data_IF_784732556115
#
_entry.id   IF_784732556115
#
_cell.length_a   1.000
_cell.length_b   1.000
_cell.length_c   1.000
_cell.angle_alpha   90.00
_cell.angle_beta   90.00
_cell.angle_gamma   90.00
#
_symmetry.space_group_name_H-M   'P 1'
#
loop_
_entity.id
_entity.type
_entity.pdbx_description
1 polymer ?
#
# COMPACT_ATOMS: atom_id res chain seq x y z
N UNK A 1 -53.01 -16.38 6.81
CA UNK A 1 -51.67 -16.65 7.56
C UNK A 1 -51.22 -15.73 7.17
N UNK A 2 -50.95 -14.52 7.06
CA UNK A 2 -49.83 -13.35 6.03
C UNK A 2 -49.55 -12.36 7.30
N UNK A 3 -49.36 -12.53 7.97
CA UNK A 3 -49.26 -11.06 8.92
C UNK A 3 -48.08 -11.42 10.11
N UNK A 4 -47.02 -12.09 10.06
CA UNK A 4 -46.02 -12.70 11.10
C UNK A 4 -44.35 -11.99 10.59
N UNK A 5 -44.16 -11.33 9.75
CA UNK A 5 -42.96 -10.70 9.69
C UNK A 5 -42.50 -9.46 9.32
N UNK A 6 -43.25 -8.39 9.53
CA UNK A 6 -43.14 -6.73 9.40
C UNK A 6 -42.30 -6.63 10.82
N UNK A 7 -40.68 -6.44 10.20
CA UNK A 7 -39.84 -6.14 11.14
C UNK A 7 -40.79 -5.10 11.87
N UNK A 8 -40.61 -4.56 13.15
CA UNK A 8 -40.80 -3.63 13.71
C UNK A 8 -40.35 -2.47 13.74
N UNK A 9 -39.84 -1.70 12.80
CA UNK A 9 -39.13 -0.29 12.33
C UNK A 9 -38.20 0.20 13.58
N UNK A 10 -39.24 0.83 14.65
CA UNK A 10 -39.15 1.50 15.94
C UNK A 10 -38.50 0.15 16.37
N UNK A 11 -38.58 -0.55 16.55
CA UNK A 11 -37.59 -1.54 17.50
C UNK A 11 -36.20 -1.46 17.24
N UNK A 12 -35.94 -1.74 15.83
CA UNK A 12 -34.75 -1.75 15.05
C UNK A 12 -33.95 -0.63 15.43
N UNK A 13 -34.48 0.83 15.12
CA UNK A 13 -34.12 2.02 15.43
C UNK A 13 -33.68 2.09 16.85
N UNK A 14 -34.78 1.62 17.86
CA UNK A 14 -34.28 1.38 19.42
C UNK A 14 -33.26 0.48 19.93
N UNK A 15 -32.85 -0.11 18.87
CA UNK A 15 -31.87 -1.62 19.20
C UNK A 15 -30.20 -0.94 18.53
N UNK A 16 -30.32 -0.31 17.52
CA UNK A 16 -29.41 0.31 16.74
C UNK A 16 -28.96 1.46 17.76
N UNK A 17 -29.67 2.40 18.10
CA UNK A 17 -29.29 3.41 18.66
C UNK A 17 -28.98 3.57 19.62
N UNK A 18 -29.46 2.29 20.66
CA UNK A 18 -28.64 1.41 22.28
C UNK A 18 -27.32 0.77 21.94
N UNK A 19 -27.00 0.38 20.61
CA UNK A 19 -25.56 0.15 20.41
C UNK A 19 -24.38 1.52 20.44
N UNK A 20 -25.24 2.25 19.70
CA UNK A 20 -24.26 3.55 19.44
C UNK A 20 -24.13 4.09 21.30
N UNK A 21 -25.07 3.94 21.93
CA UNK A 21 -24.51 4.37 23.10
C UNK A 21 -23.97 3.18 24.26
N UNK A 22 -24.08 1.69 24.14
CA UNK A 22 -22.64 0.83 24.82
C UNK A 22 -21.71 0.64 24.23
N UNK A 23 -21.35 1.23 23.18
CA UNK A 23 -19.59 1.02 22.39
C UNK A 23 -19.43 2.18 22.24
N UNK A 24 -17.98 2.61 22.93
CA UNK A 24 -17.07 3.59 22.78
C UNK A 24 -16.77 3.77 20.83
N UNK A 25 -16.83 2.48 20.54
CA UNK A 25 -16.59 2.34 18.92
C UNK A 25 -17.29 2.98 17.90
N UNK A 26 -18.74 3.05 18.26
CA UNK A 26 -19.85 3.81 17.79
C UNK A 26 -19.61 4.74 17.84
N UNK A 27 -19.92 5.65 18.88
CA UNK A 27 -19.86 7.43 19.35
C UNK A 27 -18.13 8.05 19.05
N UNK A 28 -18.01 8.47 17.65
CA UNK A 28 -16.73 9.61 18.08
C UNK A 28 -17.00 10.23 18.76
N UNK A 29 -15.88 10.69 20.28
CA UNK A 29 -15.76 11.36 21.01
C UNK A 29 -16.68 12.91 21.10
N UNK A 30 -17.45 12.93 21.94
CA UNK A 30 -17.94 14.48 21.86
C UNK A 30 -17.10 15.51 20.90
N UNK A 31 -17.28 16.54 20.27
CA UNK A 31 -16.80 17.08 19.47
C UNK A 31 -15.20 16.93 18.54
N UNK A 32 -15.12 15.69 18.76
CA UNK A 32 -13.54 14.84 17.64
C UNK A 32 -13.97 14.51 16.37
N UNK A 33 -13.64 15.08 15.62
CA UNK A 33 -14.00 14.33 14.10
C UNK A 33 -12.11 13.41 13.89
N UNK A 34 -12.88 12.23 13.07
CA UNK A 34 -11.85 11.82 12.28
C UNK A 34 -11.22 12.40 11.25
N UNK A 35 -9.91 12.21 10.91
CA UNK A 35 -9.59 12.81 9.39
C UNK A 35 -10.58 12.03 8.04
N UNK A 36 -10.86 13.03 7.70
CA UNK A 36 -11.87 12.93 6.22
C UNK A 36 -11.49 11.93 5.32
N UNK A 37 -11.56 10.74 5.19
CA UNK A 37 -11.23 10.20 3.88
C UNK A 37 -11.28 10.74 2.96
N UNK A 38 -12.11 11.33 1.93
CA UNK A 38 -12.41 12.11 0.97
C UNK A 38 -11.44 12.98 0.61
N UNK A 39 -10.93 14.11 1.82
CA UNK A 39 -10.35 14.62 1.93
C UNK A 39 -8.39 14.16 1.49
N UNK A 40 -8.58 12.95 2.36
CA UNK A 40 -7.33 12.51 1.99
C UNK A 40 -7.06 12.17 0.45
N UNK A 41 -7.83 11.36 -0.06
CA UNK A 41 -7.82 10.73 -1.44
C UNK A 41 -7.67 12.19 -2.58
N UNK A 42 -8.37 13.20 -2.08
CA UNK A 42 -8.28 14.13 -2.60
C UNK A 42 -6.68 15.15 -2.75
N UNK A 43 -6.55 14.77 -1.68
CA UNK A 43 -4.78 15.21 -1.39
C UNK A 43 -4.12 14.33 -1.97
N UNK A 44 -4.05 13.01 -1.94
CA UNK A 44 -3.27 12.02 -2.88
C UNK A 44 -3.42 12.50 -4.50
N UNK A 45 -4.56 13.17 -5.23
CA UNK A 45 -4.57 13.17 -6.06
C UNK A 45 -3.99 14.53 -6.85
N UNK A 46 -3.71 15.66 -5.61
CA UNK A 46 -2.78 16.72 -5.81
C UNK A 46 -1.78 16.33 -5.77
N UNK A 47 -1.18 15.83 -5.01
CA UNK A 47 0.21 15.30 -4.62
C UNK A 47 0.77 14.25 -6.18
N UNK A 48 -0.42 13.53 -6.68
CA UNK A 48 0.12 12.50 -8.02
C UNK A 48 0.44 13.64 -8.90
N UNK A 49 -0.64 14.67 -9.03
CA UNK A 49 -0.78 16.02 -10.18
C UNK A 49 1.09 16.59 -9.94
N UNK A 50 1.27 17.21 -8.50
CA UNK A 50 2.54 17.55 -8.49
C UNK A 50 3.56 17.16 -8.73
N UNK A 51 3.72 15.83 -8.66
CA UNK A 51 4.87 15.03 -8.97
C UNK A 51 4.80 14.22 -10.31
N UNK A 52 4.41 14.28 -10.90
CA UNK A 52 4.12 14.18 -12.51
C UNK A 52 3.27 15.28 -13.52
N UNK A 53 3.35 16.44 -13.40
CA UNK A 53 2.63 17.59 -14.12
C UNK A 53 2.19 17.30 -15.86
N UNK A 54 1.17 17.23 -15.94
CA UNK A 54 0.71 17.24 -17.37
C UNK A 54 0.43 16.05 -17.79
N UNK A 55 0.45 15.11 -16.50
CA UNK A 55 -0.30 13.58 -16.84
C UNK A 55 -1.73 13.65 -16.11
N UNK A 56 -2.28 13.82 -15.33
CA UNK A 56 -3.17 13.63 -14.26
C UNK A 56 -4.39 15.16 -14.43
N UNK A 57 -3.86 16.35 -15.06
CA UNK A 57 -4.62 17.45 -15.45
C UNK A 57 -6.01 17.33 -16.31
N UNK A 58 -6.67 17.78 -16.06
CA UNK A 58 -7.95 18.59 -16.91
C UNK A 58 -7.52 19.29 -17.85
N UNK A 59 -6.64 20.54 -17.14
CA UNK A 59 -6.16 21.21 -18.43
C UNK A 59 -4.88 21.04 -18.79
N UNK A 60 -4.77 21.66 -20.33
CA UNK A 60 -3.25 21.40 -20.45
C UNK A 60 -2.25 22.38 -19.54
N UNK A 61 -1.73 21.52 -19.06
CA UNK A 61 -0.38 21.56 -18.47
C UNK A 61 0.56 23.05 -19.36
N UNK A 62 0.82 23.09 -20.93
CA UNK A 62 1.13 23.58 -21.56
C UNK A 62 1.02 25.06 -21.54
N UNK A 63 0.24 25.82 -20.87
CA UNK A 63 -0.46 27.31 -20.61
C UNK A 63 -0.12 27.39 -19.20
N UNK A 64 0.62 26.74 -18.50
CA UNK A 64 0.72 27.37 -17.54
C UNK A 64 2.17 27.49 -16.80
N UNK A 65 2.53 28.34 -16.35
CA UNK A 65 3.73 28.67 -15.42
C UNK A 65 4.48 27.94 -14.71
N UNK A 66 5.04 26.74 -14.61
CA UNK A 66 5.55 26.14 -13.65
C UNK A 66 5.60 26.05 -12.52
N UNK A 67 6.49 27.54 -12.43
CA UNK A 67 6.54 28.13 -11.06
C UNK A 67 5.28 28.08 -10.27
N UNK A 68 4.24 28.82 -10.55
CA UNK A 68 3.09 29.24 -10.49
C UNK A 68 2.25 27.83 -9.97
N UNK A 69 2.10 27.20 -11.06
CA UNK A 69 1.85 25.93 -11.04
C UNK A 69 2.14 24.98 -9.61
N UNK A 70 3.47 24.89 -9.32
CA UNK A 70 3.75 23.94 -8.53
C UNK A 70 4.02 24.84 -6.75
N UNK A 71 3.39 26.36 -6.86
CA UNK A 71 3.45 27.35 -5.66
C UNK A 71 2.43 26.99 -4.95
N UNK A 72 1.08 27.21 -5.84
CA UNK A 72 -0.44 27.41 -5.49
C UNK A 72 -0.62 25.98 -5.34
N UNK A 73 0.14 24.43 -5.56
CA UNK A 73 -0.69 23.12 -5.61
C UNK A 73 0.29 22.82 -4.38
N UNK A 74 1.66 23.41 -3.95
CA UNK A 74 2.17 22.99 -2.33
C UNK A 74 1.70 23.90 -1.42
N UNK A 75 1.04 25.19 -1.88
CA UNK A 75 0.03 25.30 -0.60
C UNK A 75 -0.97 25.33 -0.34
N UNK A 76 -1.65 24.50 -1.38
CA UNK A 76 -3.05 23.90 -1.46
C UNK A 76 -2.41 22.21 -0.51
N UNK A 77 -1.94 21.96 -0.65
CA UNK A 77 -1.12 21.01 -0.31
C UNK A 77 -0.76 20.86 1.62
N UNK A 78 0.04 22.31 1.49
CA UNK A 78 0.27 22.48 3.00
C UNK A 78 -1.22 22.26 4.01
N UNK A 79 -1.83 23.58 3.12
CA UNK A 79 -3.19 23.76 4.15
C UNK A 79 -4.15 22.56 4.38
N UNK A 80 -4.23 21.99 3.36
CA UNK A 80 -5.00 20.68 3.62
C UNK A 80 -4.48 19.56 4.13
N UNK A 81 -3.09 18.92 4.30
CA UNK A 81 -2.40 18.35 4.95
C UNK A 81 -2.23 18.71 6.30
N UNK A 82 -2.16 20.12 6.67
CA UNK A 82 -2.08 20.45 7.94
C UNK A 82 -3.26 20.39 8.98
N UNK A 83 -4.44 20.77 8.35
CA UNK A 83 -5.61 20.68 8.53
C UNK A 83 -6.04 18.91 8.97
N UNK A 84 -6.23 18.38 8.04
CA UNK A 84 -6.02 17.07 8.43
C UNK A 84 -5.58 16.21 9.57
N UNK A 85 -4.05 16.75 9.44
CA UNK A 85 -3.19 16.04 10.60
C UNK A 85 -3.54 16.85 12.02
N UNK A 86 -4.17 17.90 12.12
CA UNK A 86 -4.64 18.87 13.69
C UNK A 86 -5.92 17.91 13.54
N UNK A 87 -6.95 17.34 12.77
CA UNK A 87 -7.90 16.99 13.17
C UNK A 87 -7.55 15.25 14.02
N UNK A 88 -6.39 14.62 12.97
CA UNK A 88 -6.00 13.12 13.69
C UNK A 88 -5.51 13.66 15.11
N UNK A 89 -4.84 14.71 15.60
CA UNK A 89 -3.91 14.45 16.62
C UNK A 89 -5.04 15.03 17.25
N UNK A 90 -6.12 15.75 17.29
CA UNK A 90 -6.96 16.36 18.10
C UNK A 90 -7.92 15.47 18.47
N UNK A 91 -8.00 14.42 17.81
CA UNK A 91 -8.77 12.83 18.14
C UNK A 91 -7.73 12.04 19.04
N UNK A 92 -6.49 11.67 18.86
CA UNK A 92 -6.02 10.79 19.61
C UNK A 92 -5.54 11.58 21.14
N UNK A 93 -5.11 13.18 20.73
CA UNK A 93 -4.12 13.54 22.29
C UNK A 93 -5.37 14.06 23.16
N UNK A 94 -5.79 13.65 24.43
CA UNK A 94 -6.41 13.94 25.43
C UNK A 94 -5.89 15.26 26.28
N UNK A 95 -4.73 15.10 26.16
CA UNK A 95 -3.92 15.98 27.27
C UNK A 95 -3.07 16.93 26.62
N UNK A 96 -3.22 17.53 25.47
CA UNK A 96 -2.38 18.60 24.52
C UNK A 96 -3.32 19.75 24.48
N UNK A 97 -3.08 20.91 24.40
CA UNK A 97 -3.62 22.40 24.36
C UNK A 97 -3.91 22.03 22.77
N UNK A 98 -5.10 22.83 22.49
CA UNK A 98 -5.38 23.47 20.83
C UNK A 98 -4.21 24.62 19.93
N UNK A 99 -3.52 25.07 20.82
CA UNK A 99 -2.18 25.31 20.13
C UNK A 99 -1.25 24.29 19.97
N UNK A 100 -0.39 23.50 21.18
CA UNK A 100 0.27 22.68 20.83
C UNK A 100 0.16 21.77 19.63
N UNK A 101 -1.23 21.33 19.37
CA UNK A 101 -1.66 20.65 18.27
C UNK A 101 -1.81 21.12 17.03
N UNK A 102 -1.87 22.31 16.95
CA UNK A 102 -2.00 23.32 15.57
C UNK A 102 -0.17 23.44 15.41
N UNK A 103 0.49 23.78 15.87
CA UNK A 103 1.85 23.86 16.07
C UNK A 103 2.43 22.61 15.57
N UNK A 104 2.38 21.26 16.11
CA UNK A 104 2.76 20.37 15.66
C UNK A 104 2.38 19.66 14.61
N UNK A 105 0.88 20.22 13.98
CA UNK A 105 0.51 19.93 12.39
C UNK A 105 0.57 20.81 11.59
N UNK A 106 1.19 22.08 11.73
CA UNK A 106 1.80 23.08 11.05
C UNK A 106 3.43 22.17 10.70
N UNK A 107 4.33 22.44 12.00
CA UNK A 107 5.71 21.26 11.98
C UNK A 107 5.63 20.45 11.02
N UNK A 108 4.71 19.31 10.92
CA UNK A 108 4.29 18.39 10.09
C UNK A 108 4.25 18.75 8.96
N UNK A 109 3.46 19.29 8.73
CA UNK A 109 2.88 19.57 7.04
C UNK A 109 4.08 20.82 6.50
N UNK A 110 4.69 21.64 7.12
CA UNK A 110 5.87 22.07 6.93
C UNK A 110 7.18 21.03 6.54
N UNK A 111 7.26 20.29 7.32
CA UNK A 111 8.22 18.79 7.07
C UNK A 111 7.91 17.72 5.66
N UNK A 112 6.64 17.61 5.68
CA UNK A 112 6.06 16.87 4.71
C UNK A 112 6.57 17.75 2.61
N UNK A 113 5.99 19.18 3.26
CA UNK A 113 6.50 19.29 1.78
C UNK A 113 8.09 19.93 1.59
N UNK A 114 8.61 20.10 2.50
CA UNK A 114 10.30 19.69 2.43
C UNK A 114 11.03 18.65 1.67
N UNK A 115 10.33 17.34 2.01
CA UNK A 115 10.45 16.11 1.14
C UNK A 115 10.33 15.82 0.14
N UNK A 116 9.39 16.77 -0.20
CA UNK A 116 8.22 16.05 -1.67
C UNK A 116 9.41 16.68 -3.02
N UNK A 117 10.48 17.04 -3.13
CA UNK A 117 11.24 16.99 -3.70
C UNK A 117 12.62 16.28 -4.24
N UNK A 118 13.10 15.35 -2.78
CA UNK A 118 13.45 14.51 -2.56
C UNK A 118 12.80 13.09 -3.28
N UNK A 119 11.76 12.72 -2.20
CA UNK A 119 10.67 11.85 -2.92
C UNK A 119 10.26 12.01 -4.84
N UNK A 120 10.26 13.25 -5.27
CA UNK A 120 10.30 13.42 -6.98
C UNK A 120 11.33 12.49 -7.28
N UNK A 121 12.13 12.94 -6.67
CA UNK A 121 13.70 11.99 -7.48
C UNK A 121 13.50 10.52 -7.69
N UNK A 122 13.12 10.39 -6.32
CA UNK A 122 12.79 8.80 -5.81
C UNK A 122 11.74 8.14 -7.05
N UNK A 123 10.99 8.66 -7.06
CA UNK A 123 9.79 8.17 -8.20
C UNK A 123 9.94 7.84 -9.79
N UNK A 124 11.00 8.88 -9.65
CA UNK A 124 11.70 8.98 -10.80
C UNK A 124 12.84 7.73 -11.25
N UNK A 125 13.19 7.60 -10.71
CA UNK A 125 14.15 6.59 -10.00
C UNK A 125 13.14 5.10 -10.17
N UNK A 126 12.17 4.88 -9.84
CA UNK A 126 11.42 3.95 -9.76
C UNK A 126 10.85 3.57 -10.67
N UNK A 127 10.26 4.80 -11.79
CA UNK A 127 9.86 4.85 -13.20
C UNK A 127 11.10 4.38 -13.78
N UNK A 128 12.16 4.59 -13.68
CA UNK A 128 13.62 4.05 -14.72
C UNK A 128 13.49 2.69 -14.38
N UNK A 129 13.61 1.93 -13.13
CA UNK A 129 13.30 0.70 -13.05
C UNK A 129 12.49 -0.05 -13.67
N UNK A 130 10.73 0.56 -13.96
CA UNK A 130 10.11 -0.08 -14.43
C UNK A 130 10.37 -0.11 -15.64
N UNK A 131 11.02 0.69 -16.37
CA UNK A 131 11.17 0.84 -17.87
C UNK A 131 12.54 -0.48 -17.86
N UNK A 132 13.34 -0.25 -17.39
CA UNK A 132 14.33 -1.28 -17.72
C UNK A 132 13.49 -2.34 -17.17
N UNK A 133 13.19 -2.89 -16.31
CA UNK A 133 12.53 -4.04 -15.78
C UNK A 133 11.27 -4.97 -16.68
N UNK A 134 10.88 -4.11 -17.57
CA UNK A 134 9.47 -4.54 -18.03
C UNK A 134 9.88 -4.84 -20.06
N UNK A 135 10.41 -5.45 -20.45
CA UNK A 135 10.53 -5.42 -21.88
C UNK A 135 9.21 -5.36 -22.44
N UNK A 136 8.14 -5.65 -22.16
CA UNK A 136 6.51 -4.37 -22.82
C UNK A 136 6.91 -3.25 -22.94
N UNK A 137 7.57 -2.68 -21.55
CA UNK A 137 7.15 -0.75 -21.75
C UNK A 137 7.84 -0.57 -22.94
N UNK A 138 7.21 0.58 -23.81
CA UNK A 138 7.27 1.30 -24.44
C UNK A 138 8.03 2.89 -24.61
N UNK A 139 7.20 3.41 -23.17
CA UNK A 139 8.20 4.52 -22.81
C UNK A 139 7.76 4.80 -21.05
N UNK A 140 8.70 5.67 -20.39
CA UNK A 140 8.25 6.01 -18.49
C UNK A 140 6.97 6.70 -18.91
N UNK A 141 6.73 7.42 -19.77
CA UNK A 141 5.14 7.96 -19.89
C UNK A 141 4.41 6.81 -19.85
N UNK A 142 4.09 5.65 -20.55
CA UNK A 142 3.52 4.57 -20.61
C UNK A 142 3.22 4.51 -18.99
N UNK A 143 4.38 3.95 -18.43
CA UNK A 143 5.13 3.43 -16.97
C UNK A 143 4.32 4.24 -15.92
N UNK A 144 4.43 5.71 -16.08
CA UNK A 144 3.54 6.49 -14.94
C UNK A 144 2.03 7.23 -15.47
N UNK A 145 1.69 6.75 -16.39
CA UNK A 145 0.22 7.27 -16.85
C UNK A 145 -0.59 5.84 -16.56
N UNK A 146 0.04 4.38 -16.94
CA UNK A 146 -0.83 2.86 -16.65
C UNK A 146 -0.29 2.10 -15.27
N UNK A 147 0.87 2.11 -14.93
CA UNK A 147 1.52 1.10 -14.45
C UNK A 147 0.69 1.46 -12.50
N UNK A 148 -0.03 0.22 -12.53
CA UNK A 148 -0.80 0.47 -11.08
C UNK A 148 0.46 0.20 -9.97
N UNK A 149 1.95 -0.60 -10.17
CA UNK A 149 2.93 -0.63 -8.98
C UNK A 149 3.38 1.04 -9.06
N UNK A 150 3.50 2.09 -10.18
CA UNK A 150 3.84 3.16 -9.79
C UNK A 150 3.40 4.28 -8.85
N UNK A 151 1.46 3.56 -9.17
CA UNK A 151 0.68 4.63 -8.36
C UNK A 151 0.51 3.77 -6.43
N UNK A 152 0.94 2.66 -6.39
CA UNK A 152 0.95 2.13 -5.40
C UNK A 152 2.41 2.68 -4.31
N UNK A 153 3.76 2.46 -5.44
CA UNK A 153 5.18 3.03 -4.94
C UNK A 153 4.95 4.37 -4.44
N UNK A 154 4.13 5.25 -5.24
CA UNK A 154 3.75 7.13 -5.28
C UNK A 154 2.70 6.94 -3.65
N UNK A 155 2.13 6.41 -3.59
CA UNK A 155 1.18 6.51 -2.42
C UNK A 155 1.84 6.14 -1.08
N UNK A 156 2.57 4.66 -0.94
CA UNK A 156 3.75 4.54 0.00
C UNK A 156 4.13 5.56 -0.06
N UNK A 157 5.34 6.09 -0.70
CA UNK A 157 6.61 6.88 -0.35
C UNK A 157 6.10 8.54 0.32
N UNK A 158 4.58 8.56 0.03
CA UNK A 158 4.26 10.02 0.60
C UNK A 158 3.33 9.36 1.97
N UNK A 159 2.79 8.56 1.84
CA UNK A 159 2.37 7.55 3.60
C UNK A 159 3.68 7.63 4.19
N UNK A 160 4.41 7.42 4.17
CA UNK A 160 5.83 6.83 4.87
C UNK A 160 6.38 8.24 5.51
N UNK A 161 6.19 9.04 5.17
CA UNK A 161 6.93 10.54 5.61
C UNK A 161 5.86 10.29 7.01
N UNK A 162 4.80 10.64 6.35
CA UNK A 162 3.14 10.61 7.69
C UNK A 162 3.80 9.59 8.47
N UNK A 163 3.87 8.46 7.94
CA UNK A 163 3.98 7.67 9.42
C UNK A 163 5.36 7.52 10.33
N UNK A 164 6.44 8.28 9.87
CA UNK A 164 7.92 8.17 10.13
C UNK A 164 7.16 9.77 11.43
N UNK A 165 6.81 10.47 11.07
CA UNK A 165 6.09 11.24 11.82
C UNK A 165 5.30 11.15 12.74
N UNK A 166 4.64 9.41 13.01
CA UNK A 166 3.95 9.20 13.73
C UNK A 166 2.59 10.11 13.54
N UNK A 167 1.98 10.43 12.74
CA UNK A 167 1.08 10.96 12.08
C UNK A 167 -0.22 10.10 12.41
N UNK A 168 -1.49 10.16 13.07
CA UNK A 168 -2.51 8.90 13.42
C UNK A 168 -3.25 8.59 12.36
N UNK A 169 -3.92 7.65 12.00
CA UNK A 169 -4.79 7.06 11.04
C UNK A 169 -4.12 7.54 9.10
N UNK A 170 -3.70 8.76 8.79
CA UNK A 170 -3.53 9.15 7.62
C UNK A 170 -2.61 8.21 7.10
N UNK A 171 -1.85 8.19 7.18
CA UNK A 171 -0.75 6.97 6.52
C UNK A 171 -1.43 5.76 6.22
N UNK A 172 -2.10 5.12 6.85
CA UNK A 172 -3.06 3.78 6.90
C UNK A 172 -4.28 4.30 5.91
N UNK A 173 -4.68 5.47 5.86
CA UNK A 173 -6.35 5.84 5.24
C UNK A 173 -5.30 5.74 3.76
N UNK A 174 -4.26 6.28 3.33
CA UNK A 174 -3.37 6.02 1.98
C UNK A 174 -3.22 4.66 1.75
N UNK A 175 -2.63 4.01 2.34
CA UNK A 175 -2.06 2.83 1.83
C UNK A 175 -3.52 2.03 1.60
N UNK A 176 -4.50 2.21 2.77
CA UNK A 176 -5.33 1.49 2.52
C UNK A 176 -6.25 2.08 1.22
N UNK A 177 -5.95 3.01 0.72
CA UNK A 177 -6.93 3.37 -0.87
C UNK A 177 -5.98 3.26 -1.92
N UNK A 178 -4.81 3.52 -1.85
CA UNK A 178 -3.89 2.39 -2.49
C UNK A 178 -3.95 0.56 -3.08
N UNK A 179 -4.31 0.30 -2.21
CA UNK A 179 -4.42 -1.38 -2.23
C UNK A 179 -5.72 -1.59 -2.58
N UNK A 180 -6.95 -0.46 -2.32
CA UNK A 180 -7.93 -1.02 -3.23
C UNK A 180 -7.73 -0.40 -4.43
N UNK A 181 -7.15 0.34 -5.06
CA UNK A 181 -7.37 0.77 -6.49
C UNK A 181 -6.29 -0.41 -7.21
N UNK A 182 -5.72 -1.13 -6.88
CA UNK A 182 -4.20 -1.61 -7.47
C UNK A 182 -3.84 -3.42 -6.85
N UNK A 183 -4.73 -3.18 -5.30
CA UNK A 183 -4.81 -4.74 -5.51
C UNK A 183 -2.93 -4.85 -4.77
N UNK A 184 -2.48 -4.28 -4.33
CA UNK A 184 -1.04 -3.98 -3.98
C UNK A 184 -0.75 -3.65 -2.55
N UNK A 185 -0.70 -4.30 -1.62
CA UNK A 185 -0.71 -3.62 0.11
C UNK A 185 0.41 -3.53 0.35
N UNK A 186 0.90 -2.09 0.49
CA UNK A 186 2.28 -1.70 1.11
C UNK A 186 1.99 -0.75 2.80
N UNK A 187 2.64 -1.61 3.46
CA UNK A 187 2.65 -0.64 4.75
C UNK A 187 3.23 0.37 5.11
N UNK A 188 2.68 1.46 5.46
CA UNK A 188 3.45 2.84 5.53
C UNK A 188 4.73 2.59 6.63
N UNK A 189 4.95 1.84 7.23
CA UNK A 189 5.69 1.77 8.30
C UNK A 189 7.00 1.01 7.53
N UNK A 190 7.20 0.21 6.35
CA UNK A 190 7.86 -0.32 5.80
C UNK A 190 8.87 1.09 5.15
N UNK A 191 10.51 0.04 4.92
CA UNK A 191 11.34 0.86 4.34
C UNK A 191 12.29 0.85 3.00
N UNK A 192 11.76 1.09 2.47
CA UNK A 192 11.55 0.39 1.14
C UNK A 192 13.08 2.01 -0.20
N UNK A 193 14.52 1.59 -0.18
CA UNK A 193 15.39 1.94 -1.46
C UNK A 193 14.77 2.53 -2.47
N UNK A 194 15.65 2.52 -3.13
CA UNK A 194 15.83 3.55 -4.23
C UNK A 194 15.65 2.26 -5.18
N UNK A 195 15.52 2.69 -6.84
CA UNK A 195 14.25 2.12 -7.99
C UNK A 195 13.90 0.26 -7.70
N UNK A 196 12.97 0.88 -6.65
CA UNK A 196 12.26 -0.18 -6.65
C UNK A 196 10.78 -0.70 -7.97
N UNK A 197 10.70 -1.69 -7.90
CA UNK A 197 9.58 -1.87 -8.87
C UNK A 197 8.73 -3.04 -8.65
N UNK A 198 7.54 -3.10 -8.85
CA UNK A 198 6.84 -3.95 -8.42
C UNK A 198 6.16 -4.04 -9.99
N UNK A 199 6.24 -5.40 -10.76
CA UNK A 199 5.89 -5.78 -11.82
C UNK A 199 4.25 -6.47 -11.67
N UNK A 200 3.18 -6.48 -12.59
CA UNK A 200 1.56 -6.80 -12.64
C UNK A 200 1.11 -6.29 -10.53
N UNK A 201 1.94 -6.55 -9.97
CA UNK A 201 1.96 -6.29 -8.84
C UNK A 201 0.16 -6.60 -7.79
N UNK A 202 -0.97 -7.01 -8.26
CA UNK A 202 -1.75 -8.17 -7.51
C UNK A 202 -1.68 -8.88 -6.81
N UNK A 203 -2.34 -8.65 -5.55
CA UNK A 203 -1.53 -9.71 -4.25
C UNK A 203 -0.03 -9.73 -3.93
N UNK A 204 0.33 -8.51 -4.13
CA UNK A 204 1.71 -7.97 -3.50
C UNK A 204 1.24 -7.51 -2.29
N UNK A 205 1.87 -7.92 -1.23
CA UNK A 205 1.67 -7.84 0.43
C UNK A 205 3.24 -7.63 1.30
N UNK A 206 3.06 -6.26 1.46
CA UNK A 206 4.76 -5.79 2.38
C UNK A 206 4.11 -5.47 3.32
N UNK A 207 4.69 -6.29 4.45
CA UNK A 207 4.61 -5.62 5.80
C UNK A 207 5.29 -4.79 6.40
N UNK A 208 4.78 -3.65 7.76
CA UNK A 208 5.26 -2.67 8.53
C UNK A 208 6.43 -2.61 8.72
N UNK A 209 7.26 -3.81 9.56
CA UNK A 209 8.55 -3.86 9.67
C UNK A 209 9.94 -4.34 8.87
N UNK A 210 8.83 -4.60 6.96
CA UNK A 210 9.60 -4.89 6.49
C UNK A 210 11.07 -3.89 6.05
N UNK A 211 11.96 -4.08 5.65
CA UNK A 211 13.16 -3.50 4.94
C UNK A 211 13.62 -3.84 3.83
N UNK A 212 14.06 -3.46 2.65
CA UNK A 212 13.75 -3.58 0.94
C UNK A 212 14.90 -2.45 0.98
N UNK A 213 16.17 -2.69 0.32
CA UNK A 213 17.05 -2.47 -0.60
C UNK A 213 16.91 -1.25 -1.73
N UNK A 214 18.02 -0.84 -2.05
CA UNK A 214 17.99 -0.81 -3.68
C UNK A 214 17.77 -1.52 -4.58
N UNK A 215 17.29 -1.17 -5.98
CA UNK A 215 16.99 -1.76 -7.01
C UNK A 215 16.16 -3.34 -6.86
N UNK A 216 15.37 -3.48 -6.44
CA UNK A 216 14.56 -4.05 -6.06
C UNK A 216 13.43 -4.94 -7.08
N UNK A 217 13.32 -5.96 -7.18
CA UNK A 217 12.00 -6.32 -8.18
C UNK A 217 10.97 -7.41 -7.68
N UNK A 218 9.72 -6.60 -7.92
CA UNK A 218 8.81 -8.24 -6.65
C UNK A 218 7.40 -7.98 -8.28
N UNK A 219 7.21 -9.40 -8.40
CA UNK A 219 6.10 -9.82 -8.91
C UNK A 219 4.83 -10.12 -7.90
N UNK A 220 3.94 -10.42 -8.97
CA UNK A 220 2.10 -10.74 -8.61
C UNK A 220 2.66 -11.51 -7.40
N UNK A 221 1.52 -11.33 -6.24
CA UNK A 221 1.18 -12.49 -5.36
C UNK A 221 2.45 -12.63 -4.27
N UNK A 222 3.67 -11.62 -4.70
CA UNK A 222 4.83 -11.57 -3.65
C UNK A 222 4.19 -11.55 -1.89
N UNK A 223 4.55 -12.54 -0.67
CA UNK A 223 4.14 -11.55 0.43
C UNK A 223 5.68 -11.75 0.90
N UNK A 224 5.73 -10.03 1.79
CA UNK A 224 6.58 -9.99 2.39
C UNK A 224 6.48 -9.91 3.91
N UNK A 225 5.86 -11.17 4.82
CA UNK A 225 5.41 -11.18 5.37
C UNK A 225 6.05 -11.59 7.31
N UNK A 226 4.81 -11.79 8.56
CA UNK A 226 5.54 -12.15 9.83
C UNK A 226 5.06 -13.90 9.99
N UNK A 227 6.23 -14.37 10.44
CA UNK A 227 6.49 -15.91 10.50
C UNK A 227 4.87 -16.20 11.32
N UNK A 228 4.23 -15.24 12.53
CA UNK A 228 3.14 -15.87 13.32
C UNK A 228 2.53 -14.29 13.91
N UNK A 229 1.41 -14.03 13.66
CA UNK A 229 0.48 -13.38 14.58
C UNK A 229 -0.14 -13.35 15.87
N UNK A 230 0.05 -14.50 16.13
CA UNK A 230 -0.70 -15.27 17.76
C UNK A 230 -0.84 -14.30 18.53
N UNK A 231 0.40 -13.59 18.47
CA UNK A 231 0.41 -12.85 19.71
C UNK A 231 -0.04 -11.35 20.24
N UNK A 232 -0.97 -10.80 18.85
CA UNK A 232 -1.74 -9.42 18.19
C UNK A 232 -1.13 -8.44 18.63
N UNK A 233 -1.32 -7.63 19.31
CA UNK A 233 -0.60 -6.16 19.89
C UNK A 233 0.61 -6.37 20.59
N UNK A 234 0.40 -7.43 21.13
CA UNK A 234 2.44 -7.54 21.78
C UNK A 234 3.17 -7.76 20.73
N UNK A 235 3.17 -7.73 19.38
CA UNK A 235 4.02 -7.95 18.18
C UNK A 235 4.39 -6.62 17.69
N UNK A 236 3.39 -4.95 18.21
CA UNK A 236 3.06 -3.72 17.49
C UNK A 236 4.61 -3.42 17.58
N UNK A 237 5.46 -2.99 18.13
CA UNK A 237 6.63 -2.28 18.16
C UNK A 237 8.01 -3.37 17.89
N UNK A 238 7.74 -4.61 17.07
CA UNK A 238 8.48 -5.57 16.74
C UNK A 238 8.69 -5.92 15.46
N UNK A 239 10.13 -6.26 15.25
CA UNK A 239 10.74 -6.36 14.20
C UNK A 239 10.44 -8.09 13.65
N UNK A 240 9.14 -7.93 12.59
CA UNK A 240 8.27 -9.51 12.67
C UNK A 240 8.25 -9.63 11.01
N UNK A 241 8.71 -8.94 9.91
CA UNK A 241 8.66 -9.24 8.52
C UNK A 241 9.96 -8.89 7.95
N UNK A 242 10.21 -9.01 6.92
CA UNK A 242 12.00 -9.80 6.20
C UNK A 242 12.62 -8.71 6.14
N UNK A 243 14.06 -8.95 5.77
CA UNK A 243 14.58 -7.65 4.93
C UNK A 243 15.31 -8.39 3.67
N UNK A 244 15.05 -7.42 2.64
CA UNK A 244 15.31 -8.00 1.18
C UNK A 244 16.69 -7.14 0.97
N UNK A 245 17.64 -7.08 0.56
CA UNK A 245 18.99 -6.86 0.53
C UNK A 245 18.87 -5.75 -0.92
N UNK A 246 19.92 -5.51 -1.50
CA UNK A 246 19.74 -4.71 -2.81
C UNK A 246 20.19 -5.66 -3.72
N UNK A 247 19.70 -4.89 -5.29
CA UNK A 247 19.12 -6.32 -6.16
C UNK A 247 19.25 -7.45 -6.30
N UNK A 248 17.64 -7.97 -5.35
CA UNK A 248 16.83 -8.62 -5.13
C UNK A 248 16.04 -8.85 -6.18
N UNK A 249 15.66 -10.20 -7.17
CA UNK A 249 14.29 -10.32 -7.50
C UNK A 249 13.54 -11.26 -7.02
N UNK A 250 12.06 -10.87 -6.94
CA UNK A 250 11.23 -12.06 -5.77
C UNK A 250 10.20 -12.58 -6.98
N UNK A 251 9.75 -13.01 -7.81
CA UNK A 251 9.13 -13.66 -8.63
C UNK A 251 7.99 -14.33 -7.87
N UNK A 252 6.64 -14.13 -9.22
CA UNK A 252 5.60 -14.19 -8.18
C UNK A 252 5.14 -15.58 -7.58
N UNK A 253 4.20 -15.34 -6.84
CA UNK A 253 3.81 -16.07 -6.10
C UNK A 253 4.33 -16.54 -4.99
N UNK A 254 5.86 -16.01 -4.53
CA UNK A 254 6.63 -16.54 -3.70
C UNK A 254 6.34 -15.46 -2.35
N UNK A 255 6.64 -16.59 -1.04
CA UNK A 255 6.05 -16.00 0.50
C UNK A 255 7.11 -16.28 1.25
N UNK A 256 7.72 -14.70 1.76
CA UNK A 256 9.10 -14.87 2.62
C UNK A 256 8.65 -14.52 4.25
N UNK A 257 8.86 -14.90 5.36
CA UNK A 257 8.28 -14.85 6.26
C UNK A 257 9.10 -14.32 7.47
N UNK A 258 9.39 -13.74 8.37
CA UNK A 258 9.97 -13.72 9.58
C UNK A 258 10.92 -12.39 9.50
N UNK A 259 10.72 -12.03 10.71
CA UNK A 259 11.66 -10.63 11.54
C UNK A 259 12.89 -11.02 11.17
N UNK A 260 13.64 -12.28 11.37
CA UNK A 260 14.63 -12.65 11.21
C UNK A 260 15.22 -13.04 9.77
N UNK A 261 14.50 -13.62 8.95
CA UNK A 261 14.53 -13.90 7.38
C UNK A 261 15.40 -12.57 6.73
N UNK A 262 16.55 -12.55 5.98
CA UNK A 262 17.26 -12.20 5.62
C UNK A 262 17.44 -12.79 4.04
N UNK A 263 17.05 -11.79 2.82
CA UNK A 263 17.24 -12.03 1.31
C UNK A 263 18.75 -11.51 1.07
N UNK A 264 19.90 -12.20 0.74
CA UNK A 264 20.98 -11.37 0.42
C UNK A 264 20.69 -11.28 -0.66
N UNK A 265 21.92 -10.00 -0.98
CA UNK A 265 22.00 -8.74 -1.92
C UNK A 265 22.04 -9.78 -3.55
N UNK A 266 21.88 -9.25 -5.07
CA UNK A 266 22.04 -10.08 -6.09
C UNK A 266 21.74 -11.46 -6.21
N UNK A 267 20.32 -11.79 -5.16
CA UNK A 267 19.66 -13.09 -5.18
C UNK A 267 18.53 -12.62 -6.30
N UNK A 268 18.18 -14.12 -6.61
CA UNK A 268 17.09 -14.30 -7.22
C UNK A 268 15.86 -15.36 -6.22
N UNK A 269 14.79 -14.62 -6.24
CA UNK A 269 13.64 -16.16 -5.56
C UNK A 269 13.08 -16.22 -6.53
N UNK A 270 12.40 -17.67 -7.02
CA UNK A 270 11.47 -18.86 -7.65
C UNK A 270 10.64 -18.32 -7.91
N UNK A 271 9.48 -18.17 -8.31
CA UNK A 271 7.92 -18.39 -7.83
C UNK A 271 7.17 -19.20 -7.35
N UNK A 272 6.42 -19.26 -6.19
CA UNK A 272 5.42 -19.92 -5.77
C UNK A 272 6.63 -20.31 -4.49
N UNK A 273 7.74 -19.85 -4.40
CA UNK A 273 8.53 -20.44 -2.90
C UNK A 273 8.02 -19.86 -1.82
N UNK A 274 8.41 -20.96 -0.60
CA UNK A 274 8.28 -20.92 1.01
C UNK A 274 9.16 -20.39 1.64
N UNK A 275 9.42 -19.57 1.95
CA UNK A 275 11.16 -18.99 2.76
C UNK A 275 10.86 -18.64 4.44
N UNK A 276 10.94 -19.61 5.07
CA UNK A 276 11.23 -18.75 6.33
C UNK A 276 12.33 -18.39 7.01
N UNK A 277 13.71 -18.48 6.59
CA UNK A 277 15.23 -19.07 6.73
C UNK A 277 15.73 -17.91 5.64
N UNK A 278 16.79 -17.26 6.62
CA UNK A 278 18.16 -16.24 5.73
C UNK A 278 18.49 -17.05 4.20
N UNK A 279 18.35 -16.71 3.03
CA UNK A 279 18.76 -16.47 1.82
C UNK A 279 20.55 -16.13 1.81
N UNK A 280 21.32 -17.04 1.27
CA UNK A 280 23.01 -16.12 1.65
C UNK A 280 22.54 -15.34 0.16
N UNK A 281 23.66 -14.18 0.09
CA UNK A 281 23.99 -13.69 -1.09
C UNK A 281 24.13 -14.46 -1.99
N UNK A 282 23.52 -13.59 -3.57
CA UNK A 282 24.42 -14.65 -5.05
C UNK A 282 23.19 -15.54 -5.36
N UNK A 283 22.57 -15.97 -4.44
CA UNK A 283 22.07 -17.21 -4.90
C UNK A 283 20.58 -17.21 -5.57
N UNK A 284 20.55 -18.08 -6.13
CA UNK A 284 19.21 -18.34 -6.46
C UNK A 284 18.48 -19.61 -5.63
N UNK A 285 17.11 -19.22 -5.63
CA UNK A 285 15.99 -20.06 -5.12
C UNK A 285 15.13 -20.69 -6.15
N UNK A 286 14.97 -21.88 -6.63
CA UNK A 286 13.74 -22.39 -7.03
C UNK A 286 13.37 -23.99 -6.63
N UNK A 287 11.48 -24.21 -7.14
CA UNK A 287 11.31 -25.36 -6.69
C UNK A 287 11.92 -26.30 -7.59
N UNK A 288 12.34 -27.87 -6.83
CA UNK A 288 12.12 -28.40 -8.40
C UNK A 288 10.76 -28.47 -8.92
N UNK A 289 11.09 -28.91 -9.81
CA UNK A 289 9.46 -29.38 -10.80
C UNK A 289 8.70 -30.23 -10.49
N UNK A 290 7.30 -29.60 -9.87
CA UNK A 290 6.23 -30.77 -9.58
C UNK A 290 6.10 -32.01 -10.43
N UNK A 291 6.30 -33.19 -10.04
CA UNK A 291 5.92 -33.82 -10.75
C UNK A 291 4.56 -34.19 -11.87
N UNK A 292 4.23 -34.04 -12.87
CA UNK A 292 2.87 -33.67 -13.66
C UNK A 292 2.83 -34.97 -14.10
N UNK A 293 1.53 -35.89 -13.40
CA UNK A 293 0.67 -36.82 -13.98
C UNK A 293 -0.26 -36.40 -15.11
N UNK A 294 0.22 -37.16 -16.71
CA UNK A 294 -1.09 -36.74 -17.57
C UNK A 294 -1.50 -38.07 -17.71
N UNK A 295 -2.80 -38.06 -17.05
CA UNK A 295 -4.37 -38.93 -17.05
C UNK A 295 -5.07 -38.75 -18.36
N UNK A 296 -4.54 -39.49 -19.79
CA UNK A 296 -5.58 -39.48 -20.66
C UNK A 296 -6.22 -40.72 -21.56
N UNK A 297 -8.00 -40.58 -20.69
CA UNK A 297 -8.67 -41.58 -20.76
C UNK A 297 -9.34 -41.17 -21.86
N UNK A 298 -8.82 -41.91 -23.20
CA UNK A 298 -9.73 -42.04 -24.36
C UNK A 298 -11.08 -42.33 -24.37
N UNK A 299 -11.79 -41.73 -25.45
CA UNK A 299 -13.33 -41.55 -25.21
C UNK A 299 -13.63 -43.80 -25.65
N UNK A 300 -14.04 -44.20 -24.67
CA UNK A 300 -14.31 -45.70 -24.77
C UNK A 300 -15.71 -45.59 -25.90
N UNK A 301 -15.37 -45.89 -27.11
CA UNK A 301 -16.58 -46.21 -28.11
C UNK A 301 -18.08 -45.28 -27.90
N UNK A 302 -17.01 -44.13 -28.80
CA UNK A 302 -18.91 -43.57 -29.19
C UNK A 302 -19.83 -43.22 -28.63
N UNK A 303 -19.17 -42.44 -27.38
CA UNK A 303 -20.47 -41.54 -26.57
C UNK A 303 -19.36 -40.55 -25.70
N UNK A 304 -19.74 -39.56 -26.80
CA UNK A 304 -18.99 -38.42 -26.15
C UNK A 304 -20.21 -37.48 -25.14
N UNK A 305 -19.16 -38.43 -23.69
CA UNK A 305 -19.41 -37.42 -22.11
C UNK A 305 -18.09 -37.27 -22.31
N UNK A 306 -18.01 -36.05 -21.86
CA UNK A 306 -16.96 -35.09 -21.33
C UNK A 306 -17.75 -35.11 -19.85
N UNK A 307 -17.03 -35.74 -19.06
CA UNK A 307 -17.41 -35.33 -17.33
C UNK A 307 -16.71 -35.64 -16.80
N UNK A 308 -15.51 -33.57 -16.73
CA UNK A 308 -15.04 -33.47 -15.58
C UNK A 308 -15.21 -33.57 -14.28
N UNK A 309 -14.35 -34.65 -13.59
CA UNK A 309 -14.99 -34.54 -12.06
C UNK A 309 -13.72 -34.00 -11.46
N UNK A 310 -13.97 -32.91 -11.33
CA UNK A 310 -12.68 -32.12 -10.34
C UNK A 310 -12.76 -32.23 -9.33
N UNK A 311 -11.58 -33.68 -8.87
CA UNK A 311 -11.29 -33.95 -7.45
C UNK A 311 -10.39 -32.81 -7.19
N UNK A 312 -10.92 -31.71 -6.05
CA UNK A 312 -10.00 -30.69 -5.59
C UNK A 312 -9.33 -31.71 -4.22
#
# INVERSE_FOLDING_TARGET
MESENRTDFDQVVKKITQNYISDEVFVTKENRRLPGRSNIIILIKRLRSLMFPGYFEEKNFEYMDAQYFAGNTLNSIRRELRQQVEIALLYTNESRTREQIAEEAEDTAQYFIGRLAEIQNMLLKDVQAGFDGDPAAKSRQEIISSYPGVFAIFVYRMAHELYVRQVPFIPRIMSEYAHSRTGIDINPGAVIGEYFFIDHGTGVVIGETTQIGDNVKLYQGVTLGALSTRKGQLLADVKRHPTIENNVTIYSGATILGGETVIGANSIIGGNTFITESVPAYTKVSLKAPEMVFQADPPKNGEEKWVWDWVI
#
